data_IF_343807133763
#
_entry.id   IF_343807133763
#
_cell.length_a   1.000
_cell.length_b   1.000
_cell.length_c   1.000
_cell.angle_alpha   90.00
_cell.angle_beta   90.00
_cell.angle_gamma   90.00
#
_symmetry.space_group_name_H-M   'P 1'
#
loop_
_entity.id
_entity.type
_entity.pdbx_description
1 polymer ?
#
# COMPACT_ATOMS: atom_id res chain seq x y z
N UNK A 1 -37.58 33.52 -34.19
CA UNK A 1 -37.60 32.40 -33.50
C UNK A 1 -35.86 31.89 -34.02
N UNK A 2 -35.25 32.06 -35.13
CA UNK A 2 -34.16 31.37 -35.21
C UNK A 2 -32.85 32.73 -34.43
N UNK A 3 -33.17 33.43 -33.92
CA UNK A 3 -32.34 34.08 -33.32
C UNK A 3 -32.53 33.44 -31.59
N UNK A 4 -33.23 33.41 -30.66
CA UNK A 4 -33.43 33.16 -29.43
C UNK A 4 -32.98 31.73 -29.19
N UNK A 5 -32.69 30.40 -30.32
CA UNK A 5 -32.19 29.48 -30.39
C UNK A 5 -30.73 29.42 -30.13
N UNK A 6 -30.08 30.40 -31.13
CA UNK A 6 -28.32 30.48 -31.06
C UNK A 6 -28.20 31.02 -29.76
N UNK A 7 -28.60 32.13 -29.07
CA UNK A 7 -27.74 32.34 -27.58
C UNK A 7 -28.54 31.34 -27.15
N UNK A 8 -29.55 30.62 -26.60
CA UNK A 8 -29.82 29.36 -25.74
C UNK A 8 -28.34 28.14 -25.80
N UNK A 9 -28.04 28.00 -27.19
CA UNK A 9 -26.96 27.11 -27.45
C UNK A 9 -25.44 27.72 -27.05
N UNK A 10 -25.32 29.01 -27.25
CA UNK A 10 -23.92 29.58 -27.03
C UNK A 10 -24.02 29.41 -25.12
N UNK A 11 -24.97 30.32 -24.30
CA UNK A 11 -25.22 29.74 -23.15
C UNK A 11 -25.02 28.14 -22.20
N UNK A 12 -25.71 27.46 -22.79
CA UNK A 12 -25.46 25.85 -22.84
C UNK A 12 -24.00 25.64 -22.75
N UNK A 13 -23.33 25.77 -23.91
CA UNK A 13 -21.75 25.19 -24.26
C UNK A 13 -20.60 25.94 -23.50
N UNK A 14 -21.27 27.19 -23.07
CA UNK A 14 -20.43 27.67 -22.30
C UNK A 14 -19.97 27.32 -20.40
N UNK A 15 -21.33 26.90 -20.47
CA UNK A 15 -21.71 25.79 -19.05
C UNK A 15 -21.18 24.81 -19.21
N UNK A 16 -20.92 24.04 -20.30
CA UNK A 16 -20.24 22.93 -20.13
C UNK A 16 -19.08 22.77 -20.00
N UNK A 17 -18.16 24.12 -20.81
CA UNK A 17 -16.51 24.06 -20.49
C UNK A 17 -16.37 24.78 -19.23
N UNK A 18 -17.24 25.02 -18.11
CA UNK A 18 -17.05 25.64 -16.82
C UNK A 18 -17.37 24.15 -15.81
N UNK A 19 -18.07 23.13 -16.62
CA UNK A 19 -18.01 22.24 -15.65
C UNK A 19 -16.99 21.42 -16.02
N UNK A 20 -15.60 21.24 -16.27
CA UNK A 20 -14.48 20.86 -15.71
C UNK A 20 -13.95 21.57 -13.88
N UNK A 21 -14.69 20.62 -13.23
CA UNK A 21 -14.80 20.38 -12.03
C UNK A 21 -12.90 20.46 -11.72
N UNK A 22 -12.17 20.91 -10.85
CA UNK A 22 -11.43 21.48 -10.37
C UNK A 22 -11.54 19.91 -9.30
N UNK A 23 -10.73 18.77 -9.84
CA UNK A 23 -10.32 17.64 -9.79
C UNK A 23 -10.00 18.26 -8.07
N UNK A 24 -10.89 18.36 -7.14
CA UNK A 24 -10.09 17.98 -5.50
C UNK A 24 -9.11 16.84 -5.29
N UNK A 25 -7.92 17.06 -5.43
CA UNK A 25 -7.23 15.80 -4.53
C UNK A 25 -7.74 15.30 -3.90
N UNK A 26 -8.50 14.30 -3.93
CA UNK A 26 -9.40 13.52 -3.28
C UNK A 26 -8.30 12.19 -2.38
N UNK A 27 -8.32 12.89 -0.81
CA UNK A 27 -6.77 12.26 -0.09
C UNK A 27 -7.75 11.02 0.55
N UNK A 28 -7.41 9.95 0.14
CA UNK A 28 -8.05 8.25 0.82
C UNK A 28 -6.77 7.95 1.44
N UNK A 29 -7.41 7.47 2.97
CA UNK A 29 -6.94 7.59 3.95
C UNK A 29 -7.29 5.54 4.19
N UNK A 30 -6.30 4.67 4.52
CA UNK A 30 -6.57 3.52 4.73
C UNK A 30 -5.55 3.56 6.13
N UNK A 31 -6.10 2.94 6.95
CA UNK A 31 -5.67 2.07 8.17
C UNK A 31 -5.72 0.42 8.01
N UNK A 32 -4.59 -0.28 8.09
CA UNK A 32 -4.28 -1.81 8.75
C UNK A 32 -3.69 -2.20 9.33
N UNK A 33 -4.06 -2.92 9.97
CA UNK A 33 -4.02 -3.77 11.31
C UNK A 33 -3.04 -4.71 11.46
N UNK A 34 -1.62 -5.05 12.14
CA UNK A 34 -1.48 -6.47 11.53
C UNK A 34 -0.86 -7.35 13.20
N UNK A 35 -0.93 -8.56 13.51
CA UNK A 35 -0.36 -9.14 14.54
C UNK A 35 1.40 -9.32 14.00
N UNK A 36 2.49 -9.35 15.19
CA UNK A 36 3.41 -9.67 14.81
C UNK A 36 3.38 -10.99 15.80
N UNK A 37 3.77 -12.38 15.15
CA UNK A 37 4.29 -13.52 15.69
C UNK A 37 5.48 -14.12 15.55
N UNK A 38 6.66 -14.40 16.28
CA UNK A 38 7.43 -15.29 16.61
C UNK A 38 7.15 -16.38 15.42
N UNK A 39 8.25 -17.20 15.42
CA UNK A 39 8.06 -18.90 14.18
C UNK A 39 7.44 -19.43 15.34
N UNK A 40 7.33 -19.66 16.75
CA UNK A 40 6.89 -20.58 17.64
C UNK A 40 5.25 -19.91 17.56
N UNK A 41 4.61 -19.10 16.88
CA UNK A 41 3.38 -18.33 16.96
C UNK A 41 2.78 -17.86 17.89
N UNK A 42 3.48 -17.71 18.92
CA UNK A 42 3.78 -16.47 19.74
C UNK A 42 3.27 -15.28 19.61
N UNK A 43 2.31 -14.61 19.84
CA UNK A 43 2.29 -13.06 19.42
C UNK A 43 2.92 -12.42 19.98
N UNK A 44 3.66 -11.19 19.54
CA UNK A 44 4.89 -11.08 20.15
C UNK A 44 4.76 -9.14 20.07
N UNK A 45 3.68 -8.79 19.22
CA UNK A 45 3.29 -7.25 18.84
C UNK A 45 2.28 -7.30 18.10
N UNK A 46 2.17 -5.80 17.59
CA UNK A 46 1.31 -5.41 16.66
C UNK A 46 1.98 -4.14 15.41
N UNK A 47 1.26 -4.34 14.82
CA UNK A 47 1.82 -2.93 13.74
C UNK A 47 0.34 -2.37 13.20
N UNK A 48 0.18 -0.84 13.10
CA UNK A 48 -0.38 -0.17 11.86
C UNK A 48 0.63 -0.20 10.96
N UNK A 49 -0.53 0.05 9.57
CA UNK A 49 0.33 0.36 8.50
C UNK A 49 -0.94 1.78 7.87
N UNK A 50 -0.57 2.86 7.90
CA UNK A 50 -1.09 4.10 6.83
C UNK A 50 -0.80 4.44 5.66
N UNK A 51 -1.81 4.75 4.63
CA UNK A 51 -1.99 5.09 3.54
C UNK A 51 -2.68 5.93 3.17
N UNK A 52 -1.57 6.92 2.56
CA UNK A 52 -2.48 7.67 2.21
C UNK A 52 -2.23 8.27 0.86
N UNK A 53 -3.26 8.25 -0.13
CA UNK A 53 -3.42 7.93 -1.58
C UNK A 53 -3.55 9.18 -1.79
N UNK A 54 -2.65 10.04 -2.77
CA UNK A 54 -2.55 11.37 -3.07
C UNK A 54 -2.30 11.52 -4.59
N UNK A 55 -3.21 11.33 -5.17
CA UNK A 55 -2.74 11.69 -6.42
C UNK A 55 -2.15 10.10 -7.29
N UNK A 56 -1.49 10.45 -8.06
CA UNK A 56 -0.01 9.39 -8.47
C UNK A 56 0.40 9.06 -7.48
N UNK A 57 0.51 9.34 -6.06
CA UNK A 57 1.29 8.99 -5.07
C UNK A 57 0.96 8.20 -3.66
N UNK A 58 1.64 7.10 -3.17
CA UNK A 58 0.85 6.54 -2.25
C UNK A 58 1.89 6.52 -1.13
N UNK A 59 1.42 7.53 -0.18
CA UNK A 59 2.46 7.61 1.07
C UNK A 59 1.77 6.36 1.97
N UNK A 60 2.97 5.61 2.55
CA UNK A 60 2.64 4.70 3.47
C UNK A 60 3.66 4.98 4.65
N UNK A 61 3.06 4.64 6.19
CA UNK A 61 3.22 5.27 7.55
C UNK A 61 3.03 3.95 8.30
N UNK A 62 4.11 3.76 8.41
CA UNK A 62 4.85 2.56 9.67
C UNK A 62 4.80 2.30 10.68
N UNK A 63 4.03 1.57 11.78
CA UNK A 63 4.79 1.82 13.23
C UNK A 63 4.12 -0.19 13.72
N UNK A 64 5.23 -0.38 14.82
CA UNK A 64 4.84 -1.22 15.20
C UNK A 64 5.16 -1.54 16.68
N UNK A 65 4.58 -1.76 17.43
CA UNK A 65 4.66 -2.34 19.39
C UNK A 65 5.04 -3.74 19.84
N UNK A 66 5.79 -3.59 20.56
CA UNK A 66 6.05 -4.72 21.41
C UNK A 66 4.45 -4.84 22.29
N UNK A 67 4.36 -6.54 22.80
CA UNK A 67 2.93 -6.53 23.40
C UNK A 67 2.50 -5.52 24.68
N UNK A 68 3.29 -4.92 25.32
CA UNK A 68 3.17 -2.90 26.38
C UNK A 68 3.23 -2.45 25.72
N UNK A 69 3.13 -1.99 24.47
CA UNK A 69 3.32 -1.11 23.87
C UNK A 69 4.53 0.03 23.52
N UNK A 70 5.35 -0.68 23.64
CA UNK A 70 6.69 0.33 23.54
C UNK A 70 6.77 0.27 22.07
N UNK A 71 7.19 0.82 20.98
CA UNK A 71 7.64 1.41 20.05
C UNK A 71 9.08 0.69 20.20
N UNK A 72 8.73 -0.14 18.46
CA UNK A 72 10.01 -1.23 17.94
C UNK A 72 10.27 -0.41 17.45
N UNK A 73 9.79 0.06 15.91
CA UNK A 73 9.96 0.62 14.55
C UNK A 73 8.89 1.69 13.87
N UNK A 74 9.63 2.24 12.98
CA UNK A 74 8.45 3.02 11.99
C UNK A 74 8.96 3.59 10.95
N UNK A 75 8.59 4.13 10.19
CA UNK A 75 9.01 4.48 8.88
C UNK A 75 8.02 4.95 7.98
N UNK A 76 8.81 5.92 7.18
CA UNK A 76 7.67 6.33 5.94
C UNK A 76 8.58 6.09 4.62
N UNK A 77 7.51 5.66 3.66
CA UNK A 77 7.64 5.83 2.01
C UNK A 77 7.00 6.29 1.08
N UNK A 78 6.93 6.47 -0.05
CA UNK A 78 6.43 6.87 -1.24
C UNK A 78 6.35 5.83 -2.04
N UNK A 79 5.20 5.31 -2.33
CA UNK A 79 5.15 5.01 -3.91
C UNK A 79 4.63 5.67 -4.96
N UNK A 80 5.07 5.75 -6.42
CA UNK A 80 4.50 6.17 -7.70
C UNK A 80 3.73 5.72 -8.47
N UNK A 81 2.34 5.69 -8.85
CA UNK A 81 1.68 5.34 -9.77
C UNK A 81 2.05 5.97 -11.26
N UNK A 82 2.33 5.00 -12.49
CA UNK A 82 2.33 5.75 -13.51
C UNK A 82 1.25 5.00 -14.51
N UNK A 83 0.13 5.37 -15.14
CA UNK A 83 -1.01 4.79 -15.51
C UNK A 83 -1.25 3.61 -14.99
N UNK A 84 -0.98 2.37 -15.66
CA UNK A 84 -1.55 1.01 -15.04
C UNK A 84 -0.06 0.75 -14.46
N UNK A 85 0.77 1.43 -14.16
CA UNK A 85 2.32 0.34 -13.18
C UNK A 85 1.93 1.23 -11.89
N UNK A 86 2.35 0.11 -10.76
CA UNK A 86 3.26 0.71 -9.57
C UNK A 86 4.57 0.77 -9.26
N UNK A 87 4.81 1.75 -8.97
CA UNK A 87 6.51 2.00 -8.79
C UNK A 87 6.72 1.38 -6.92
N UNK A 88 7.39 0.57 -7.03
CA UNK A 88 7.22 0.33 -5.49
C UNK A 88 8.78 0.73 -5.37
N UNK A 89 9.43 1.50 -4.61
CA UNK A 89 10.37 2.35 -4.31
C UNK A 89 11.51 1.32 -3.62
N UNK A 90 12.34 0.55 -4.13
CA UNK A 90 13.27 -0.38 -3.51
C UNK A 90 14.23 0.79 -2.71
N UNK A 91 14.99 -0.07 -1.61
CA UNK A 91 15.32 0.90 -0.45
C UNK A 91 16.97 1.27 -0.68
N UNK A 92 17.30 1.22 -1.92
CA UNK A 92 18.67 1.05 -2.20
C UNK A 92 18.77 3.23 -1.70
N UNK A 93 19.19 3.11 -1.12
CA UNK A 93 19.98 5.03 -1.26
C UNK A 93 20.78 5.25 -2.20
N UNK A 94 19.95 6.54 -2.75
CA UNK A 94 20.42 7.31 -4.03
C UNK A 94 20.39 6.52 -5.19
N UNK A 95 19.37 5.53 -5.84
CA UNK A 95 19.40 5.15 -7.14
C UNK A 95 18.34 5.09 -7.71
N UNK A 96 18.02 6.19 -7.95
CA UNK A 96 16.23 6.35 -8.58
C UNK A 96 16.06 5.80 -10.18
N UNK A 97 17.09 5.03 -10.81
CA UNK A 97 16.69 4.41 -12.20
C UNK A 97 16.33 2.70 -11.46
N UNK A 98 16.59 2.63 -10.45
CA UNK A 98 16.19 1.11 -9.47
C UNK A 98 14.88 0.84 -8.97
N UNK A 99 13.76 1.34 -9.70
CA UNK A 99 12.54 1.40 -9.10
C UNK A 99 11.94 -0.41 -9.67
N UNK A 100 11.85 -0.91 -8.55
CA UNK A 100 10.77 -2.50 -8.85
C UNK A 100 9.23 -1.29 -9.23
N UNK A 101 8.78 -2.17 -10.48
CA UNK A 101 7.30 -1.81 -11.27
C UNK A 101 6.52 -3.01 -10.95
N UNK A 102 5.35 -2.86 -10.49
CA UNK A 102 4.21 -3.95 -10.82
C UNK A 102 3.32 -3.36 -11.78
N UNK A 103 3.71 -4.34 -12.85
CA UNK A 103 2.56 -4.39 -14.02
C UNK A 103 0.94 -4.84 -13.68
N UNK A 104 0.13 -4.39 -13.82
CA UNK A 104 -1.47 -4.82 -13.53
C UNK A 104 -1.70 -6.03 -15.10
N UNK A 105 -1.01 -7.39 -14.64
CA UNK A 105 -1.49 -8.47 -15.79
C UNK A 105 -2.15 -9.50 -15.39
N UNK A 106 -2.66 -10.38 -16.69
CA UNK A 106 -3.72 -11.54 -16.55
C UNK A 106 -2.49 -12.20 -16.22
N UNK A 107 -1.16 -12.74 -16.82
CA UNK A 107 -0.59 -13.65 -16.73
C UNK A 107 0.53 -13.63 -15.11
N UNK A 108 0.95 -14.47 -14.88
CA UNK A 108 1.96 -14.59 -13.86
C UNK A 108 3.43 -14.30 -14.31
N UNK A 109 3.90 -13.04 -13.68
CA UNK A 109 5.65 -12.97 -14.66
C UNK A 109 6.44 -13.07 -13.16
N UNK A 110 7.46 -13.19 -13.49
CA UNK A 110 8.60 -13.31 -12.36
C UNK A 110 10.04 -12.80 -12.74
N UNK A 111 10.92 -11.41 -12.23
CA UNK A 111 11.39 -10.35 -12.40
C UNK A 111 12.86 -10.93 -11.60
N UNK A 112 14.09 -11.33 -11.97
CA UNK A 112 15.35 -11.64 -11.06
C UNK A 112 15.54 -10.04 -11.37
N UNK A 113 16.15 -9.58 -9.72
CA UNK A 113 16.61 -8.11 -9.49
C UNK A 113 18.16 -8.30 -9.04
N UNK A 114 19.01 -8.16 -9.22
CA UNK A 114 20.03 -8.19 -8.79
C UNK A 114 20.41 -7.10 -7.69
N UNK A 115 20.95 -6.95 -6.83
CA UNK A 115 20.99 -5.76 -5.80
C UNK A 115 22.43 -5.67 -5.17
N UNK A 116 23.32 -6.60 -5.77
CA UNK A 116 24.63 -6.49 -5.27
C UNK A 116 24.99 -6.81 -3.86
N UNK A 117 24.06 -7.08 -2.89
CA UNK A 117 24.02 -7.36 -1.47
C UNK A 117 23.20 -8.75 -1.44
N UNK A 118 22.07 -8.45 -2.04
CA UNK A 118 20.86 -9.29 -2.09
C UNK A 118 20.11 -9.95 -3.39
N UNK A 119 19.94 -11.25 -3.21
CA UNK A 119 19.25 -11.53 -4.63
C UNK A 119 17.90 -11.41 -4.03
N UNK A 120 17.07 -11.05 -4.93
CA UNK A 120 15.54 -10.84 -5.25
C UNK A 120 14.97 -11.29 -6.03
N UNK A 121 13.83 -12.14 -5.91
CA UNK A 121 12.96 -12.30 -6.58
C UNK A 121 11.42 -11.51 -6.71
N UNK A 122 11.12 -10.32 -7.98
CA UNK A 122 9.85 -9.79 -7.83
C UNK A 122 9.00 -10.91 -8.59
N UNK A 123 8.07 -11.73 -8.03
CA UNK A 123 6.77 -12.29 -8.75
C UNK A 123 5.52 -11.77 -8.71
N UNK A 124 4.48 -11.33 -9.54
CA UNK A 124 3.33 -11.07 -9.52
C UNK A 124 2.45 -12.41 -10.23
N UNK A 125 1.53 -12.71 -9.32
CA UNK A 125 0.52 -13.73 -9.47
C UNK A 125 -0.74 -13.08 -10.20
N UNK A 126 -1.22 -13.15 -11.41
CA UNK A 126 -1.85 -12.50 -12.26
C UNK A 126 -3.39 -11.52 -11.46
N UNK A 127 -4.28 -12.42 -12.10
CA UNK A 127 -5.90 -12.55 -11.05
C UNK A 127 -5.99 -13.30 -10.23
N UNK A 128 -6.06 -12.75 -8.89
CA UNK A 128 -6.26 -14.21 -7.91
C UNK A 128 -7.71 -13.49 -7.23
N UNK A 129 -7.78 -14.76 -6.60
CA UNK A 129 -9.38 -14.49 -5.11
C UNK A 129 -8.33 -14.67 -3.99
N UNK A 130 -8.77 -13.94 -3.14
CA UNK A 130 -7.97 -14.14 -2.10
C UNK A 130 -9.19 -13.95 -1.04
N UNK A 131 -9.11 -14.21 0.69
CA UNK A 131 -10.07 -14.51 1.43
C UNK A 131 -11.04 -13.03 1.74
N UNK A 132 -12.22 -13.45 1.54
CA UNK A 132 -13.10 -11.90 1.26
C UNK A 132 -13.12 -10.94 0.19
N UNK A 133 -12.11 -11.71 -0.98
CA UNK A 133 -11.83 -10.31 -2.16
C UNK A 133 -11.50 -11.06 -3.55
N UNK A 134 -12.53 -10.78 -4.19
CA UNK A 134 -12.20 -11.47 -5.67
C UNK A 134 -11.68 -10.80 -6.93
N UNK A 135 -11.22 -11.12 -7.60
CA UNK A 135 -10.30 -10.46 -8.81
C UNK A 135 -9.16 -9.82 -8.49
N UNK A 136 -8.66 -9.81 -7.21
CA UNK A 136 -7.26 -8.95 -7.03
C UNK A 136 -6.14 -9.49 -7.36
N UNK A 137 -5.14 -8.55 -7.51
CA UNK A 137 -3.71 -8.60 -7.87
C UNK A 137 -2.82 -9.35 -6.69
N UNK A 138 -2.08 -9.99 -6.99
CA UNK A 138 -0.86 -10.52 -5.75
C UNK A 138 0.25 -10.29 -6.37
N UNK A 139 1.69 -9.88 -5.65
CA UNK A 139 2.90 -9.45 -5.76
C UNK A 139 2.84 -10.35 -4.41
N UNK A 140 4.55 -10.93 -4.84
CA UNK A 140 5.34 -12.13 -3.97
C UNK A 140 6.64 -11.92 -4.12
N UNK A 141 7.28 -11.48 -3.07
CA UNK A 141 8.51 -10.72 -3.03
C UNK A 141 9.41 -12.18 -2.22
N UNK A 142 10.51 -12.53 -2.82
CA UNK A 142 11.54 -13.27 -2.14
C UNK A 142 13.19 -12.92 -2.23
N UNK A 143 13.25 -12.41 -1.11
CA UNK A 143 14.46 -11.60 -0.91
C UNK A 143 15.28 -13.07 -0.08
N UNK A 144 16.69 -12.87 -0.73
CA UNK A 144 17.47 -14.24 -0.79
C UNK A 144 18.96 -13.73 0.30
N UNK A 145 19.37 -13.97 1.24
CA UNK A 145 20.40 -12.94 1.91
C UNK A 145 20.96 -13.83 3.39
N UNK A 146 21.42 -12.64 3.88
CA UNK A 146 21.57 -13.12 5.79
C UNK A 146 20.73 -13.31 6.50
N UNK A 147 20.04 -12.13 5.53
CA UNK A 147 18.59 -12.03 6.41
C UNK A 147 17.40 -12.62 6.01
N UNK A 148 16.81 -13.88 5.21
CA UNK A 148 15.79 -13.78 3.90
C UNK A 148 14.68 -13.08 4.27
N UNK A 149 13.73 -12.76 3.13
CA UNK A 149 12.95 -11.82 3.50
C UNK A 149 11.51 -12.91 3.03
N UNK A 150 10.54 -13.11 2.79
CA UNK A 150 9.27 -13.22 1.91
C UNK A 150 8.18 -12.28 2.58
N UNK A 151 7.34 -11.66 1.34
CA UNK A 151 6.31 -10.61 1.63
C UNK A 151 5.43 -11.06 0.41
N UNK A 152 3.83 -10.66 0.54
CA UNK A 152 2.73 -10.59 -0.23
C UNK A 152 2.19 -9.94 0.27
N UNK A 153 1.77 -9.27 -0.75
CA UNK A 153 0.94 -7.97 -1.24
C UNK A 153 -0.08 -7.87 -1.84
N UNK A 154 -1.28 -8.30 -1.34
CA UNK A 154 -2.77 -8.06 -2.01
C UNK A 154 -3.09 -6.90 -2.59
N UNK A 155 -3.46 -6.51 -3.52
CA UNK A 155 -3.61 -5.40 -4.36
C UNK A 155 -5.02 -5.28 -4.83
N UNK A 156 -5.90 -4.59 -4.40
CA UNK A 156 -7.54 -4.21 -5.40
C UNK A 156 -7.00 -3.57 -6.75
N UNK A 157 -8.11 -3.16 -7.71
CA UNK A 157 -7.99 -2.55 -8.84
C UNK A 157 -7.27 -1.42 -9.10
N UNK A 158 -7.25 -1.02 -7.94
CA UNK A 158 -7.08 0.68 -8.35
C UNK A 158 -5.37 0.50 -7.25
N UNK A 159 -4.69 -0.62 -7.31
CA UNK A 159 -3.74 -0.63 -6.32
C UNK A 159 -3.83 -0.40 -4.66
N UNK A 160 -4.79 -0.51 -4.51
CA UNK A 160 -5.16 -0.26 -2.94
C UNK A 160 -4.72 -1.11 -2.61
N UNK A 161 -3.72 -1.02 -1.32
CA UNK A 161 -3.58 -2.53 -0.78
C UNK A 161 -4.30 -2.71 0.35
N UNK A 162 -5.16 -4.37 -0.02
CA UNK A 162 -5.55 -5.02 0.83
C UNK A 162 -5.29 -5.59 2.06
N UNK A 163 -4.08 -6.60 1.74
CA UNK A 163 -3.40 -7.25 2.97
C UNK A 163 -1.93 -7.11 2.08
N UNK A 164 -0.30 -7.25 3.29
CA UNK A 164 0.22 -7.35 3.16
C UNK A 164 0.84 -8.52 4.26
N UNK A 165 1.68 -9.62 4.07
CA UNK A 165 2.30 -10.48 4.86
C UNK A 165 3.45 -10.47 4.72
N UNK A 166 4.10 -10.95 5.62
CA UNK A 166 5.80 -10.68 5.79
C UNK A 166 6.27 -11.95 6.39
N UNK A 167 6.94 -12.66 5.74
CA UNK A 167 7.17 -13.78 7.10
C UNK A 167 9.19 -12.95 6.87
N UNK A 168 10.00 -12.99 8.10
CA UNK A 168 11.43 -13.28 8.34
C UNK A 168 12.11 -13.93 9.08
N UNK A 169 13.01 -14.09 9.07
CA UNK A 169 13.81 -15.05 9.93
C UNK A 169 13.29 -15.10 11.50
N UNK A 170 12.77 -13.68 12.08
CA UNK A 170 12.36 -13.56 13.82
C UNK A 170 10.86 -13.24 13.95
N UNK A 171 10.08 -13.52 12.93
CA UNK A 171 9.12 -13.01 12.59
C UNK A 171 7.95 -13.33 11.62
N UNK A 172 6.90 -13.59 12.09
CA UNK A 172 5.81 -13.53 11.00
C UNK A 172 4.56 -12.74 10.85
N UNK A 173 4.42 -11.61 10.33
CA UNK A 173 3.56 -10.39 10.16
C UNK A 173 2.21 -11.22 9.31
N UNK A 174 0.76 -11.28 10.30
CA UNK A 174 -0.21 -11.57 9.46
C UNK A 174 -1.19 -10.25 9.26
N UNK A 175 -1.84 -10.34 8.06
CA UNK A 175 -2.92 -8.93 8.47
C UNK A 175 -4.05 -9.21 9.47
N UNK A 176 -4.30 -8.45 10.67
CA UNK A 176 -5.68 -8.58 10.97
C UNK A 176 -6.86 -7.81 10.43
N UNK A 177 -7.27 -9.45 9.77
CA UNK A 177 -8.56 -8.70 8.67
C UNK A 177 -10.08 -8.23 8.93
N UNK A 178 -10.01 -8.65 10.23
CA UNK A 178 -11.19 -8.29 11.05
C UNK A 178 -10.58 -7.01 11.94
N UNK A 179 -11.33 -5.88 11.75
CA UNK A 179 -10.77 -4.54 12.73
C UNK A 179 -11.40 -5.11 14.18
N UNK A 180 -12.35 -5.39 13.94
CA UNK A 180 -13.06 -5.85 15.94
C UNK A 180 -11.91 -6.84 16.23
N UNK A 181 -11.26 -7.42 15.67
CA UNK A 181 -9.86 -8.38 16.34
C UNK A 181 -9.29 -7.99 16.99
N UNK A 182 -9.56 -6.20 16.97
CA UNK A 182 -8.14 -5.62 17.43
C UNK A 182 -8.84 -4.87 18.42
N UNK A 183 -8.51 -5.24 19.92
CA UNK A 183 -9.16 -5.16 21.08
C UNK A 183 -9.54 -3.56 20.63
N UNK A 184 -10.08 -2.71 21.54
CA UNK A 184 -9.83 -0.98 21.67
C UNK A 184 -8.66 -0.68 21.79
N UNK A 185 -8.17 -1.03 23.25
CA UNK A 185 -7.05 -1.25 23.98
C UNK A 185 -5.67 -0.66 22.74
N UNK A 186 -5.97 -1.88 21.92
CA UNK A 186 -4.05 -1.80 20.94
C UNK A 186 -5.02 -0.35 20.30
N UNK A 187 -6.02 -0.44 19.33
CA UNK A 187 -6.55 0.82 18.87
C UNK A 187 -6.06 1.91 18.94
N UNK A 188 -7.14 2.36 20.64
CA UNK A 188 -6.40 3.69 21.10
C UNK A 188 -4.78 3.44 21.35
N UNK A 189 -3.82 2.68 21.76
CA UNK A 189 -2.21 2.97 21.46
C UNK A 189 -1.67 3.34 20.62
N UNK A 190 -2.50 2.86 19.07
CA UNK A 190 -2.14 3.26 18.05
C UNK A 190 -2.42 4.91 17.42
N UNK A 191 -3.49 4.85 18.16
CA UNK A 191 -4.09 6.42 17.79
C UNK A 191 -3.53 7.28 18.60
N UNK A 192 -2.56 7.20 20.04
CA UNK A 192 -1.91 7.91 20.76
C UNK A 192 -0.01 7.93 19.75
N UNK A 193 0.39 6.95 19.65
CA UNK A 193 1.69 6.86 18.91
C UNK A 193 1.69 7.42 17.59
N UNK A 194 0.35 7.29 16.54
CA UNK A 194 0.38 7.85 15.95
C UNK A 194 0.29 9.81 15.98
N UNK A 195 -0.61 10.17 16.51
CA UNK A 195 -0.47 11.29 17.08
C UNK A 195 1.01 11.98 17.77
N UNK A 196 1.57 11.09 18.47
CA UNK A 196 3.35 11.21 19.08
C UNK A 196 4.43 10.99 18.33
N UNK A 197 4.04 10.75 16.77
CA UNK A 197 5.14 10.64 15.87
C UNK A 197 5.56 12.12 15.63
N UNK A 198 6.38 12.49 15.34
CA UNK A 198 6.30 13.61 14.55
C UNK A 198 6.97 13.45 13.23
N UNK A 199 5.56 14.16 12.72
CA UNK A 199 5.38 13.92 11.41
C UNK A 199 6.07 14.96 10.30
N UNK A 200 6.70 14.98 10.65
CA UNK A 200 8.29 16.19 9.99
C UNK A 200 9.44 16.24 9.94
#
# INVERSE_FOLDING_TARGET
MKRTILTFCLMVMSSIFLCCNKRENQTVEKKIYYKISSHEDSLIGFCLREYQFKNDSIIEKYISTNLRGKKLIAFRQVFYKQGSDLFIFSNVKNDTNKYLYFRRTKKDTCLFVDRKLEIFFLCTKGIINFKGYKNVYKIYYNEEGSEPKKENLILNKDYTILARFEDSNDYRKELIMNENEVGIVVKSRFDLLTKKIAWW
#
